data_IF_359638827808
#
_entry.id   IF_359638827808
#
_cell.length_a   1.000
_cell.length_b   1.000
_cell.length_c   1.000
_cell.angle_alpha   90.00
_cell.angle_beta   90.00
_cell.angle_gamma   90.00
#
_symmetry.space_group_name_H-M   'P 1'
#
loop_
_entity.id
_entity.type
_entity.pdbx_description
1 polymer ?
#
# COMPACT_ATOMS: atom_id res chain seq x y z
N UNK A 1 -66.84 51.10 16.06
CA UNK A 1 -66.28 51.46 15.17
C UNK A 1 -64.48 50.80 14.64
N UNK A 2 -64.45 51.31 14.00
CA UNK A 2 -63.29 51.13 13.36
C UNK A 2 -62.32 49.92 13.71
N UNK A 3 -62.17 48.90 13.59
CA UNK A 3 -61.13 47.57 13.60
C UNK A 3 -59.98 47.77 13.10
N UNK A 4 -58.98 47.94 12.74
CA UNK A 4 -57.50 48.05 12.08
C UNK A 4 -57.25 46.81 12.22
N UNK A 5 -57.17 45.81 11.67
CA UNK A 5 -56.01 44.59 11.26
C UNK A 5 -54.74 44.38 10.94
N UNK A 6 -53.86 44.61 11.69
CA UNK A 6 -52.89 44.18 11.24
C UNK A 6 -52.09 43.30 11.00
N UNK A 7 -51.68 43.24 9.47
CA UNK A 7 -51.39 42.30 8.93
C UNK A 7 -49.96 41.85 9.61
N UNK A 8 -49.91 41.00 10.43
CA UNK A 8 -48.34 40.50 10.56
C UNK A 8 -47.70 39.74 9.13
N UNK A 9 -46.74 40.05 8.72
CA UNK A 9 -46.14 39.12 7.77
C UNK A 9 -45.45 38.39 8.48
N UNK A 10 -45.58 37.11 8.15
CA UNK A 10 -44.88 35.97 8.24
C UNK A 10 -43.09 35.87 7.37
N UNK A 11 -42.48 36.31 7.93
CA UNK A 11 -41.15 36.12 7.44
C UNK A 11 -40.87 34.70 7.26
N UNK A 12 -40.81 34.04 5.98
CA UNK A 12 -40.30 32.35 6.40
C UNK A 12 -38.77 32.32 6.00
N UNK A 13 -38.05 32.25 7.05
CA UNK A 13 -36.73 32.58 6.85
C UNK A 13 -36.48 31.01 6.55
N UNK A 14 -35.74 30.65 4.83
CA UNK A 14 -35.56 29.91 4.34
C UNK A 14 -33.81 29.51 4.82
N UNK A 15 -33.79 28.50 5.95
CA UNK A 15 -32.62 28.19 6.37
C UNK A 15 -32.34 27.02 5.16
N UNK A 16 -31.16 27.86 3.89
CA UNK A 16 -30.47 27.11 3.22
C UNK A 16 -29.34 26.54 3.83
N UNK A 17 -30.08 24.91 3.79
CA UNK A 17 -28.24 24.06 4.39
C UNK A 17 -27.34 24.36 3.49
N UNK A 18 -25.57 24.63 3.30
CA UNK A 18 -25.49 24.22 2.43
C UNK A 18 -24.93 22.88 2.51
N UNK A 19 -25.19 22.39 1.46
CA UNK A 19 -24.92 20.72 1.25
C UNK A 19 -23.81 20.80 0.88
N UNK A 20 -22.61 20.83 2.08
CA UNK A 20 -21.18 20.58 2.15
C UNK A 20 -21.14 19.18 0.94
N UNK A 21 -21.04 19.04 -0.58
CA UNK A 21 -20.52 18.01 -0.94
C UNK A 21 -18.93 17.68 -0.45
N UNK A 22 -19.37 16.54 0.56
CA UNK A 22 -18.22 15.73 0.44
C UNK A 22 -17.53 14.91 -0.52
N UNK A 23 -17.25 15.72 -1.16
CA UNK A 23 -16.11 15.09 -2.80
C UNK A 23 -15.10 14.00 -1.84
N UNK A 24 -15.31 12.73 -1.46
CA UNK A 24 -14.90 12.14 -0.72
C UNK A 24 -13.60 11.69 -2.10
N UNK A 25 -12.81 12.42 -2.55
CA UNK A 25 -11.69 12.20 -3.84
C UNK A 25 -11.37 10.95 -2.76
N UNK A 26 -11.55 9.69 -3.41
CA UNK A 26 -10.68 8.57 -2.74
C UNK A 26 -9.54 8.59 -3.84
N UNK A 27 -8.47 9.18 -3.52
CA UNK A 27 -7.15 9.08 -4.20
C UNK A 27 -7.19 7.66 -4.09
N UNK A 28 -6.61 6.71 -5.20
CA UNK A 28 -6.28 5.34 -4.35
C UNK A 28 -5.30 5.44 -3.59
N UNK A 29 -5.66 5.34 -2.42
CA UNK A 29 -4.43 4.84 -1.13
C UNK A 29 -3.69 4.29 -1.96
N UNK A 30 -2.67 4.90 -1.79
CA UNK A 30 -0.83 4.40 -2.04
C UNK A 30 -0.64 3.62 -0.76
N UNK A 31 -0.18 2.09 -1.24
CA UNK A 31 -0.29 0.82 -0.11
C UNK A 31 0.28 1.77 0.71
N UNK A 32 -0.43 1.53 2.07
CA UNK A 32 0.95 1.91 3.17
C UNK A 32 1.72 1.48 3.37
N UNK A 33 3.25 2.41 3.26
CA UNK A 33 4.42 2.44 3.50
C UNK A 33 4.56 1.77 4.67
N UNK A 34 5.57 0.49 4.85
CA UNK A 34 6.60 0.15 5.81
C UNK A 34 6.37 1.00 6.72
N UNK A 35 6.66 0.75 8.12
CA UNK A 35 7.19 1.08 9.33
C UNK A 35 8.85 1.02 8.91
N UNK A 36 9.92 1.54 9.75
CA UNK A 36 11.43 1.41 9.99
C UNK A 36 11.19 0.23 10.58
N UNK A 37 10.67 -0.09 11.67
CA UNK A 37 10.76 -1.43 12.40
C UNK A 37 10.39 -2.81 11.14
N UNK A 38 8.95 -2.39 10.72
CA UNK A 38 8.95 -3.30 9.06
C UNK A 38 9.94 -3.90 8.28
N UNK A 39 10.48 -2.49 7.49
CA UNK A 39 11.38 -2.15 6.61
C UNK A 39 12.84 -3.57 7.82
N UNK A 40 13.34 -3.10 8.19
CA UNK A 40 14.13 -3.95 9.69
C UNK A 40 13.64 -5.38 9.36
N UNK A 41 12.50 -5.96 9.81
CA UNK A 41 12.15 -7.12 9.70
C UNK A 41 11.92 -7.71 8.06
N UNK A 42 11.42 -6.75 6.97
CA UNK A 42 11.26 -7.06 6.08
C UNK A 42 13.29 -7.43 5.63
N UNK A 43 13.77 -6.96 5.76
CA UNK A 43 15.39 -6.74 5.24
C UNK A 43 15.99 -8.16 6.11
N UNK A 44 15.57 -8.52 7.56
CA UNK A 44 15.98 -9.60 7.76
C UNK A 44 15.42 -10.91 7.33
N UNK A 45 13.91 -10.82 6.98
CA UNK A 45 13.69 -11.92 6.61
C UNK A 45 14.10 -12.41 5.15
N UNK A 46 13.93 -11.45 4.37
CA UNK A 46 15.15 -11.42 2.89
C UNK A 46 15.79 -12.00 3.07
N UNK A 47 16.97 -11.67 3.96
CA UNK A 47 18.87 -12.65 4.48
C UNK A 47 17.99 -13.72 4.86
N UNK A 48 17.39 -14.28 5.68
CA UNK A 48 17.36 -15.33 6.63
C UNK A 48 16.50 -16.45 5.82
N UNK A 49 15.85 -16.04 5.09
CA UNK A 49 15.38 -17.06 3.88
C UNK A 49 16.25 -17.63 2.18
N UNK A 50 17.40 -16.70 2.29
CA UNK A 50 17.99 -16.85 1.27
C UNK A 50 17.66 -15.91 -0.28
N UNK A 51 16.78 -15.26 0.02
CA UNK A 51 16.84 -14.36 -1.34
C UNK A 51 17.48 -13.92 -1.33
N UNK A 52 18.77 -13.13 -0.72
CA UNK A 52 20.07 -12.42 -1.26
C UNK A 52 21.24 -13.50 -1.91
N UNK A 53 20.57 -14.65 -1.88
CA UNK A 53 21.70 -15.63 -2.46
C UNK A 53 21.40 -15.47 -4.52
N UNK A 54 20.18 -14.82 -4.57
CA UNK A 54 19.99 -14.91 -6.11
C UNK A 54 19.49 -13.76 -6.48
N UNK A 55 18.68 -12.71 -5.30
CA UNK A 55 18.76 -11.66 -5.92
C UNK A 55 19.29 -10.39 -5.52
N UNK A 56 19.75 -9.17 -6.46
CA UNK A 56 20.29 -7.90 -6.16
C UNK A 56 18.92 -7.02 -5.09
N UNK A 57 19.76 -6.91 -4.36
CA UNK A 57 18.56 -5.55 -3.44
C UNK A 57 19.97 -4.77 -2.80
N UNK A 58 20.41 -3.60 -3.09
CA UNK A 58 21.16 -2.49 -2.15
C UNK A 58 20.96 -2.24 -0.88
N UNK A 59 19.50 -2.58 -0.65
CA UNK A 59 18.96 -2.03 0.63
C UNK A 59 19.83 -3.47 1.63
N UNK A 60 19.41 -4.60 1.24
CA UNK A 60 19.35 -5.82 1.88
C UNK A 60 21.04 -6.52 1.49
N UNK A 61 21.43 -5.55 1.44
CA UNK A 61 23.43 -5.49 0.72
C UNK A 61 22.99 -6.76 -0.01
N UNK A 62 22.52 -7.34 -0.95
CA UNK A 62 22.58 -8.90 -1.53
C UNK A 62 22.95 -8.25 -3.28
N UNK A 63 23.45 -8.97 -3.51
CA UNK A 63 23.98 -9.01 -4.52
C UNK A 63 24.06 -10.38 -5.69
N UNK A 64 22.90 -11.44 -5.43
CA UNK A 64 22.73 -12.78 -5.88
C UNK A 64 21.80 -12.32 -7.24
N UNK A 65 22.52 -12.85 -8.70
CA UNK A 65 22.36 -12.49 -10.40
C UNK A 65 21.67 -14.10 -10.66
N UNK A 66 21.53 -15.08 -10.04
CA UNK A 66 20.82 -15.99 -10.41
C UNK A 66 19.63 -15.96 -10.86
N UNK A 67 18.69 -14.87 -9.68
CA UNK A 67 17.23 -14.14 -10.27
C UNK A 67 16.96 -13.13 -10.73
N UNK A 68 16.18 -12.32 -11.32
CA UNK A 68 15.99 -10.53 -11.71
C UNK A 68 16.88 -10.17 -9.94
N UNK A 69 17.26 -9.43 -10.56
CA UNK A 69 17.76 -7.80 -9.91
C UNK A 69 16.61 -6.83 -9.65
N UNK A 70 16.18 -6.58 -8.37
CA UNK A 70 14.57 -5.82 -8.04
C UNK A 70 15.37 -4.33 -7.94
N UNK A 71 16.43 -3.78 -7.54
CA UNK A 71 17.14 -2.87 -8.07
C UNK A 71 17.16 -2.71 -9.65
N UNK A 72 16.13 -1.24 -10.21
CA UNK A 72 16.85 -1.37 -11.69
C UNK A 72 15.39 -1.53 -12.32
N UNK A 73 14.19 -2.63 -11.33
CA UNK A 73 13.28 -3.00 -12.26
C UNK A 73 12.22 -2.23 -11.80
N UNK A 74 11.65 -1.43 -12.81
CA UNK A 74 10.33 -0.77 -13.04
C UNK A 74 9.27 -1.56 -12.98
N UNK A 75 9.52 -2.74 -13.31
CA UNK A 75 7.94 -3.67 -13.48
C UNK A 75 7.72 -5.10 -12.51
N UNK A 76 8.55 -4.70 -10.98
CA UNK A 76 8.14 -4.95 -10.23
C UNK A 76 7.44 -4.42 -9.36
N UNK A 77 6.08 -5.00 -9.18
CA UNK A 77 5.20 -5.11 -8.56
C UNK A 77 4.45 -6.14 -7.23
N UNK A 78 3.85 -5.87 -6.22
CA UNK A 78 4.00 -6.34 -4.82
C UNK A 78 2.99 -7.59 -5.54
N UNK A 79 1.66 -7.43 -6.39
CA UNK A 79 1.11 -8.96 -6.24
C UNK A 79 1.84 -9.93 -7.05
N UNK A 80 2.59 -9.64 -7.89
CA UNK A 80 3.59 -10.15 -8.70
C UNK A 80 4.39 -11.10 -7.87
N UNK A 81 5.15 -10.16 -7.01
CA UNK A 81 6.47 -10.56 -5.85
C UNK A 81 5.41 -11.63 -4.66
N UNK A 82 4.30 -11.78 -4.28
CA UNK A 82 3.56 -12.55 -3.68
C UNK A 82 3.35 -13.90 -4.15
N UNK A 83 3.22 -13.72 -5.63
CA UNK A 83 2.56 -14.50 -6.20
C UNK A 83 3.77 -16.08 -6.62
N UNK A 84 5.08 -15.00 -6.37
CA UNK A 84 6.05 -15.80 -7.11
C UNK A 84 7.01 -16.55 -5.88
N UNK A 85 6.71 -15.60 -4.49
CA UNK A 85 7.18 -16.07 -3.65
C UNK A 85 6.56 -17.17 -3.29
N UNK A 86 4.67 -17.10 -2.90
CA UNK A 86 3.98 -18.38 -2.78
C UNK A 86 4.56 -19.72 -3.58
N UNK A 87 4.34 -19.25 -4.78
CA UNK A 87 4.62 -20.70 -5.59
C UNK A 87 5.91 -21.05 -6.29
N UNK A 88 6.58 -20.08 -6.29
CA UNK A 88 8.21 -20.35 -6.76
C UNK A 88 7.86 -20.03 -8.42
N UNK A 89 9.58 -20.06 -8.90
CA UNK A 89 9.16 -20.02 -10.28
C UNK A 89 10.44 -20.29 -10.52
N UNK A 90 10.64 -21.48 -11.88
CA UNK A 90 11.73 -21.74 -12.42
C UNK A 90 13.03 -22.52 -11.34
N UNK A 91 14.01 -21.68 -10.85
CA UNK A 91 15.17 -22.46 -9.75
C UNK A 91 14.69 -21.76 -8.65
N UNK A 92 13.95 -20.55 -8.55
CA UNK A 92 13.35 -20.25 -7.39
C UNK A 92 11.93 -20.93 -6.39
N UNK A 93 12.57 -21.14 -4.99
CA UNK A 93 11.57 -22.58 -4.63
C UNK A 93 10.31 -21.59 -4.23
N UNK A 94 9.69 -22.29 -3.89
CA UNK A 94 7.80 -21.95 -2.92
C UNK A 94 8.42 -21.74 -1.62
N UNK A 95 7.95 -20.25 -1.17
CA UNK A 95 8.12 -20.25 0.43
C UNK A 95 6.74 -19.67 0.49
N UNK A 96 5.76 -20.49 0.13
CA UNK A 96 4.42 -20.70 0.75
C UNK A 96 4.06 -21.13 2.03
N UNK A 97 5.50 -21.59 2.91
CA UNK A 97 5.10 -22.10 3.96
C UNK A 97 5.10 -20.99 5.04
N UNK A 98 6.00 -19.62 4.34
CA UNK A 98 6.18 -18.76 6.01
C UNK A 98 4.71 -18.20 5.83
N UNK A 99 3.71 -18.40 5.16
CA UNK A 99 2.51 -17.50 5.80
C UNK A 99 1.97 -16.44 4.61
N UNK A 100 0.90 -16.02 4.63
CA UNK A 100 0.36 -15.00 3.83
C UNK A 100 1.10 -13.32 3.95
N UNK A 101 1.22 -13.31 6.02
CA UNK A 101 1.88 -12.12 6.73
C UNK A 101 3.12 -12.04 6.22
N UNK A 102 4.17 -12.85 6.33
CA UNK A 102 5.15 -12.58 6.02
C UNK A 102 5.47 -12.82 4.61
N UNK A 103 4.99 -13.63 3.47
CA UNK A 103 5.23 -13.39 2.18
C UNK A 103 4.94 -12.06 1.84
N UNK A 104 3.62 -11.47 2.45
CA UNK A 104 3.06 -10.05 2.16
C UNK A 104 4.21 -8.90 2.69
N UNK A 105 4.98 -9.10 4.21
CA UNK A 105 5.91 -8.12 4.29
C UNK A 105 7.09 -8.17 3.03
N UNK A 106 7.47 -9.12 3.03
CA UNK A 106 8.64 -9.56 2.05
C UNK A 106 8.64 -8.71 0.62
N UNK A 107 7.21 -9.32 -0.01
CA UNK A 107 7.31 -8.46 -1.27
C UNK A 107 6.89 -6.90 -0.98
N UNK A 108 6.42 -6.20 0.05
CA UNK A 108 6.21 -4.86 0.41
C UNK A 108 7.26 -4.43 0.60
N UNK A 109 8.29 -4.94 1.50
CA UNK A 109 9.78 -4.49 1.84
C UNK A 109 10.66 -4.85 0.37
N UNK A 110 10.61 -5.06 -0.69
CA UNK A 110 10.69 -5.01 -2.03
C UNK A 110 11.11 -4.17 -2.65
N UNK A 111 9.43 -4.07 -3.09
CA UNK A 111 8.70 -3.21 -3.75
C UNK A 111 9.23 -1.85 -2.87
N UNK A 112 9.29 -1.81 -1.87
CA UNK A 112 9.14 -0.27 -1.66
C UNK A 112 10.90 0.38 -1.36
N UNK A 113 12.18 -1.04 -1.14
CA UNK A 113 13.24 -0.50 -1.14
C UNK A 113 13.69 -0.42 -1.76
N UNK A 114 13.51 -1.20 -3.47
CA UNK A 114 14.49 -1.01 -4.22
C UNK A 114 14.41 0.28 -4.91
N UNK A 115 15.52 0.65 -5.74
CA UNK A 115 16.41 1.43 -6.60
C UNK A 115 16.07 2.21 -7.93
#
# INVERSE_FOLDING_TARGET
MMSRFGIGALALAALAVPLAAFAAGEEPAAAPMLTEEQVTKGRQMFQDNGCNACHTLADANAAGTVGPSFDGNANLDKGHAVQVITSGQGPMPSFGWLGDEDIDLIATYVVQVKK
#
